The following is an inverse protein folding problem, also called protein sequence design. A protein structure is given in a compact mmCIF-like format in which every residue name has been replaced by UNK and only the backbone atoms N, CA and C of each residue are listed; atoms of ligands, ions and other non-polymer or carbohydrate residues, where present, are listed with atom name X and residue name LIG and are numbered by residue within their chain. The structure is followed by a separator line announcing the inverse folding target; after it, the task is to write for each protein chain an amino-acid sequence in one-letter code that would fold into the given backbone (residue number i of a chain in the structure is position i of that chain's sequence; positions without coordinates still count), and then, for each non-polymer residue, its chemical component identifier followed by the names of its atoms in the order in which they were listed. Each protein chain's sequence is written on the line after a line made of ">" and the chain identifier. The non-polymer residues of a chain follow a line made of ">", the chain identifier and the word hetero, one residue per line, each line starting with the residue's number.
data_IF_735999817000
#
_entry.id   IF_735999817000
#
_cell.length_a   1.000
_cell.length_b   1.000
_cell.length_c   1.000
_cell.angle_alpha   90.00
_cell.angle_beta   90.00
_cell.angle_gamma   90.00
#
_symmetry.space_group_name_H-M   'P 1'
#
loop_
_entity.id
_entity.type
_entity.pdbx_description
1 polymer ?
#
# COMPACT_ATOMS: atom_id res chain seq x y z
N UNK A 1 30.42 28.59 -16.16
CA UNK A 1 29.46 28.23 -14.85
C UNK A 1 28.34 28.74 -15.14
N UNK A 2 27.23 27.87 -15.20
CA UNK A 2 25.84 27.87 -15.62
C UNK A 2 24.81 27.76 -14.48
N UNK A 3 24.32 28.60 -13.62
CA UNK A 3 23.77 28.73 -12.45
C UNK A 3 22.49 27.84 -12.63
N UNK A 4 22.16 26.63 -12.22
CA UNK A 4 21.25 25.81 -12.39
C UNK A 4 20.21 26.66 -10.92
N UNK A 5 18.75 26.72 -11.73
CA UNK A 5 17.77 27.32 -10.49
C UNK A 5 17.35 26.12 -9.50
N UNK A 6 17.98 26.94 -8.19
CA UNK A 6 17.60 26.24 -6.80
C UNK A 6 16.39 25.28 -6.80
N UNK A 7 15.85 24.04 -6.68
CA UNK A 7 14.53 23.59 -6.86
C UNK A 7 13.72 23.89 -5.81
N UNK A 8 12.47 24.21 -5.96
CA UNK A 8 11.74 24.72 -4.96
C UNK A 8 11.52 23.67 -3.39
N UNK A 9 11.46 24.87 -2.42
CA UNK A 9 11.42 23.68 -0.63
C UNK A 9 10.52 22.65 -0.84
N UNK A 10 10.64 21.76 -0.55
CA UNK A 10 9.65 20.53 -0.66
C UNK A 10 8.38 20.94 -0.47
N UNK A 11 7.90 21.39 0.73
CA UNK A 11 6.51 21.93 0.75
C UNK A 11 5.83 22.20 -0.04
N UNK A 12 6.40 23.05 -0.64
CA UNK A 12 5.88 24.10 -1.81
C UNK A 12 5.24 22.35 -3.04
N UNK A 13 6.37 21.63 -3.37
CA UNK A 13 6.07 20.63 -3.76
C UNK A 13 4.77 19.75 -3.95
N UNK A 14 5.11 19.38 -2.27
CA UNK A 14 3.81 18.60 -1.50
C UNK A 14 2.41 19.53 -1.54
N UNK A 15 2.60 20.48 -1.19
CA UNK A 15 1.44 21.74 -1.65
C UNK A 15 0.70 21.30 -2.83
N UNK A 16 1.96 21.73 -3.70
CA UNK A 16 1.43 22.09 -5.14
C UNK A 16 1.02 20.44 -5.72
N UNK A 17 1.22 19.09 -5.25
CA UNK A 17 0.80 17.97 -5.47
C UNK A 17 -0.59 18.01 -4.68
N UNK A 18 -0.89 18.35 -3.29
CA UNK A 18 -2.09 18.57 -2.63
C UNK A 18 -3.13 19.74 -3.59
N UNK A 19 -2.93 20.53 -3.91
CA UNK A 19 -3.60 21.34 -4.94
C UNK A 19 -4.05 21.46 -6.10
N UNK A 20 -3.47 20.38 -6.56
CA UNK A 20 -3.41 19.68 -7.91
C UNK A 20 -4.75 18.43 -8.07
N UNK A 21 -4.37 17.99 -6.90
CA UNK A 21 -5.48 16.88 -6.24
C UNK A 21 -6.87 17.52 -6.34
N UNK A 22 -6.93 18.55 -4.90
CA UNK A 22 -8.05 19.32 -4.70
C UNK A 22 -8.87 19.80 -6.33
N UNK A 23 -8.26 20.14 -6.76
CA UNK A 23 -8.50 20.89 -8.30
C UNK A 23 -8.95 19.45 -9.29
N UNK A 24 -8.88 18.44 -9.19
CA UNK A 24 -9.12 17.30 -9.58
C UNK A 24 -10.55 16.63 -9.51
N UNK A 25 -11.25 16.81 -8.21
CA UNK A 25 -12.56 16.38 -7.60
C UNK A 25 -13.63 17.24 -8.35
N UNK A 26 -14.46 17.18 -9.07
CA UNK A 26 -15.69 17.76 -9.01
C UNK A 26 -16.95 17.39 -8.05
N UNK A 27 -16.43 18.23 -6.61
CA UNK A 27 -17.73 18.15 -6.19
C UNK A 27 -17.90 19.70 -5.21
N UNK A 28 -18.71 20.61 -5.89
CA UNK A 28 -19.15 21.61 -5.35
C UNK A 28 -19.32 21.65 -3.44
N UNK A 29 -18.42 22.44 -2.66
CA UNK A 29 -18.55 22.72 -1.59
C UNK A 29 -20.10 23.93 -1.13
N UNK A 30 -21.19 23.22 -1.20
CA UNK A 30 -22.07 24.32 -0.19
C UNK A 30 -21.37 24.39 1.07
N UNK A 31 -21.61 25.85 1.06
CA UNK A 31 -21.41 26.68 2.40
C UNK A 31 -22.59 26.59 3.01
N UNK A 32 -22.26 25.81 4.44
CA UNK A 32 -23.40 26.31 5.62
C UNK A 32 -23.25 27.14 6.70
N UNK A 33 -23.58 28.41 6.44
CA UNK A 33 -23.34 29.40 8.45
C UNK A 33 -23.91 28.83 8.96
N UNK A 34 -22.22 28.95 10.02
CA UNK A 34 -23.13 29.12 11.58
C UNK A 34 -23.79 28.30 12.45
N UNK A 35 -22.56 28.25 13.30
CA UNK A 35 -22.70 28.42 14.49
C UNK A 35 -23.76 28.17 15.93
N UNK A 36 -23.41 26.82 16.58
CA UNK A 36 -23.62 27.21 17.98
C UNK A 36 -22.92 25.88 18.98
N UNK A 37 -22.43 25.90 19.77
CA UNK A 37 -21.81 25.11 21.01
C UNK A 37 -22.91 24.51 21.52
N UNK A 38 -22.83 22.81 21.40
CA UNK A 38 -23.57 22.80 23.02
C UNK A 38 -23.02 21.03 23.66
N UNK A 39 -22.95 21.53 24.60
CA UNK A 39 -22.03 19.97 25.57
C UNK A 39 -23.11 19.59 26.45
N UNK A 40 -22.95 18.18 26.01
CA UNK A 40 -24.02 17.09 27.62
C UNK A 40 -23.54 15.74 27.46
N UNK A 41 -22.67 15.63 28.65
CA UNK A 41 -22.45 14.42 29.24
C UNK A 41 -23.27 13.23 29.45
N UNK A 42 -22.74 12.00 29.46
CA UNK A 42 -22.98 10.42 30.30
C UNK A 42 -23.79 9.38 29.87
N UNK A 43 -23.32 8.55 29.56
CA UNK A 43 -23.65 7.41 29.93
C UNK A 43 -24.84 6.29 28.79
N UNK A 44 -24.13 5.64 27.63
CA UNK A 44 -24.43 3.98 28.17
C UNK A 44 -23.30 2.94 27.80
N UNK A 45 -23.11 2.00 28.85
CA UNK A 45 -21.95 0.65 28.34
C UNK A 45 -22.85 -0.10 26.56
N UNK A 46 -21.84 -0.76 26.82
CA UNK A 46 -22.84 -2.27 25.86
C UNK A 46 -21.27 -2.32 24.40
N UNK A 47 -20.26 -3.15 23.99
CA UNK A 47 -20.06 -4.76 24.50
C UNK A 47 -19.06 -4.86 24.30
N UNK A 48 -18.42 -5.83 24.38
CA UNK A 48 -17.27 -6.82 23.52
C UNK A 48 -17.67 -7.54 22.40
N UNK A 49 -17.27 -7.67 21.10
CA UNK A 49 -17.69 -8.54 20.15
C UNK A 49 -17.90 -9.74 20.65
N UNK A 50 -18.93 -10.83 19.78
CA UNK A 50 -19.04 -12.25 19.93
C UNK A 50 -17.68 -13.18 18.95
N UNK A 51 -17.08 -13.81 20.25
CA UNK A 51 -15.84 -14.52 19.50
C UNK A 51 -16.77 -15.69 18.42
N UNK A 52 -16.58 -16.20 17.72
CA UNK A 52 -17.32 -17.02 16.63
C UNK A 52 -17.27 -18.71 17.41
N UNK A 53 -17.97 -19.25 17.13
CA UNK A 53 -18.06 -20.38 17.67
C UNK A 53 -17.44 -20.95 16.38
N UNK A 54 -16.27 -22.30 17.04
CA UNK A 54 -15.90 -23.27 16.15
C UNK A 54 -16.88 -24.41 16.00
N UNK A 55 -17.28 -24.79 14.47
CA UNK A 55 -18.12 -25.69 14.41
C UNK A 55 -17.14 -26.91 14.58
N UNK A 56 -17.29 -27.71 15.99
CA UNK A 56 -16.88 -29.29 15.80
C UNK A 56 -18.27 -29.96 15.36
N UNK A 57 -18.13 -30.75 14.25
CA UNK A 57 -19.22 -31.62 14.02
C UNK A 57 -18.04 -32.67 13.18
N UNK A 58 -18.41 -33.84 13.73
CA UNK A 58 -18.16 -35.47 13.58
C UNK A 58 -19.23 -36.03 13.68
N UNK A 59 -20.16 -36.79 12.81
CA UNK A 59 -21.18 -37.85 12.29
C UNK A 59 -21.11 -38.16 11.00
N UNK A 60 -20.65 -39.35 10.62
CA UNK A 60 -21.60 -40.44 10.59
C UNK A 60 -22.41 -40.61 9.18
N UNK A 61 -22.27 -41.68 8.36
CA UNK A 61 -23.06 -41.42 7.45
C UNK A 61 -23.77 -42.58 7.59
N UNK A 62 -25.50 -42.03 7.22
CA UNK A 62 -26.38 -43.10 7.06
C UNK A 62 -27.09 -42.96 5.84
N UNK A 63 -27.13 -43.82 4.64
CA UNK A 63 -27.87 -43.50 3.84
C UNK A 63 -29.44 -44.10 3.88
N UNK A 64 -29.82 -42.85 2.92
CA UNK A 64 -31.38 -42.98 2.74
C UNK A 64 -32.38 -41.34 2.57
N UNK A 65 -32.39 -41.87 1.18
CA UNK A 65 -33.38 -41.64 -0.28
C UNK A 65 -34.01 -39.46 -0.07
N UNK A 66 -33.16 -39.19 -1.30
CA UNK A 66 -34.37 -38.20 -2.07
C UNK A 66 -34.79 -36.83 -1.74
N UNK A 67 -33.84 -36.22 -1.71
CA UNK A 67 -33.61 -34.26 -1.80
C UNK A 67 -33.04 -33.81 -2.70
N UNK A 68 -33.70 -33.14 -3.58
CA UNK A 68 -33.32 -32.00 -4.67
C UNK A 68 -32.38 -31.20 -4.54
N UNK A 69 -31.10 -32.33 -5.37
CA UNK A 69 -29.94 -31.05 -4.89
C UNK A 69 -30.60 -29.83 -5.98
N UNK A 70 -30.86 -28.89 -5.83
CA UNK A 70 -30.62 -27.79 -6.46
C UNK A 70 -29.80 -27.16 -5.76
N UNK A 71 -28.98 -26.86 -6.76
CA UNK A 71 -27.30 -26.56 -7.64
C UNK A 71 -27.33 -25.45 -7.15
N UNK A 72 -27.16 -24.56 -5.66
CA UNK A 72 -26.60 -23.23 -5.51
C UNK A 72 -25.58 -22.73 -6.31
N UNK A 73 -25.74 -22.12 -7.43
CA UNK A 73 -24.85 -21.50 -8.56
C UNK A 73 -23.83 -20.64 -7.75
N UNK A 74 -22.81 -21.46 -7.29
CA UNK A 74 -21.66 -20.16 -7.19
C UNK A 74 -21.79 -18.80 -8.02
N UNK A 75 -22.74 -17.91 -7.20
CA UNK A 75 -22.51 -17.06 -8.04
C UNK A 75 -21.32 -16.28 -7.85
N UNK A 76 -20.84 -16.13 -9.51
CA UNK A 76 -19.37 -16.20 -10.16
C UNK A 76 -19.29 -14.28 -9.60
N UNK A 77 -17.87 -14.38 -8.48
CA UNK A 77 -17.98 -13.41 -7.71
C UNK A 77 -17.25 -13.26 -8.94
N UNK A 78 -17.96 -11.78 -9.72
CA UNK A 78 -17.15 -10.83 -10.70
C UNK A 78 -15.99 -10.49 -10.19
N UNK A 79 -14.29 -11.17 -10.85
CA UNK A 79 -13.09 -10.55 -10.11
C UNK A 79 -13.53 -9.08 -10.59
N UNK A 80 -13.35 -8.32 -8.99
CA UNK A 80 -12.91 -6.64 -9.38
C UNK A 80 -12.24 -6.46 -10.22
N UNK A 81 -12.35 -5.36 -11.30
CA UNK A 81 -11.44 -4.67 -12.58
C UNK A 81 -10.10 -4.60 -12.01
N UNK A 82 -8.84 -5.77 -12.17
CA UNK A 82 -7.72 -4.84 -12.01
C UNK A 82 -7.41 -3.31 -11.99
N UNK A 83 -6.57 -3.04 -10.94
CA UNK A 83 -6.78 -1.30 -10.71
C UNK A 83 -5.98 -0.83 -11.70
N UNK A 84 -6.01 0.28 -12.25
CA UNK A 84 -4.38 0.77 -12.47
C UNK A 84 -3.34 0.68 -12.02
N UNK A 85 -2.27 0.52 -12.37
CA UNK A 85 -1.52 0.43 -11.92
C UNK A 85 0.07 1.24 -12.99
N UNK A 86 0.21 2.23 -11.87
CA UNK A 86 1.28 3.90 -12.46
C UNK A 86 2.53 3.50 -12.56
N UNK A 87 3.09 3.51 -14.07
CA UNK A 87 3.91 3.26 -14.35
C UNK A 87 4.47 1.62 -14.27
N UNK A 88 3.12 0.73 -15.01
CA UNK A 88 3.88 -0.84 -15.06
C UNK A 88 4.23 -0.83 -16.72
N UNK A 89 5.19 -0.88 -17.25
CA UNK A 89 5.92 -0.96 -18.13
C UNK A 89 6.39 -3.03 -18.26
N UNK A 90 5.35 -3.34 -19.23
CA UNK A 90 5.02 -5.03 -19.31
C UNK A 90 5.01 -5.54 -18.27
N UNK A 91 5.34 -6.80 -18.34
CA UNK A 91 4.82 -7.91 -17.10
C UNK A 91 5.80 -7.57 -16.05
N UNK A 92 5.11 -7.68 -14.35
CA UNK A 92 6.17 -7.25 -14.05
C UNK A 92 6.80 -8.71 -13.32
N UNK A 93 8.29 -8.28 -12.68
CA UNK A 93 9.02 -9.48 -12.03
C UNK A 93 8.65 -10.10 -11.12
N UNK A 94 8.82 -11.66 -10.87
CA UNK A 94 8.30 -12.51 -10.10
C UNK A 94 7.70 -12.13 -8.82
N UNK A 95 8.61 -11.49 -8.10
CA UNK A 95 7.97 -10.67 -6.91
C UNK A 95 7.15 -9.75 -6.67
N UNK A 96 7.31 -8.83 -7.50
CA UNK A 96 6.72 -7.64 -7.70
C UNK A 96 5.20 -8.47 -8.15
N UNK A 97 4.72 -9.77 -9.36
CA UNK A 97 3.90 -10.08 -9.55
C UNK A 97 3.04 -10.83 -8.54
N UNK A 98 3.88 -11.48 -7.24
CA UNK A 98 3.49 -12.11 -6.25
C UNK A 98 2.92 -11.48 -5.56
N UNK A 99 3.45 -10.44 -4.80
CA UNK A 99 2.90 -9.63 -3.98
C UNK A 99 1.74 -9.18 -4.53
N UNK A 100 1.52 -7.87 -6.14
CA UNK A 100 0.37 -7.88 -6.71
C UNK A 100 -0.69 -8.77 -6.76
N UNK A 101 -0.46 -9.65 -7.01
CA UNK A 101 -1.90 -10.66 -6.91
C UNK A 101 -2.26 -10.79 -5.49
N UNK A 102 -1.28 -11.30 -4.19
CA UNK A 102 -1.66 -11.04 -3.17
C UNK A 102 -2.29 -10.02 -2.65
N UNK A 103 -1.95 -8.58 -2.80
CA UNK A 103 -2.96 -7.82 -2.96
C UNK A 103 -4.26 -7.73 -3.26
N UNK A 104 -4.13 -7.89 -4.20
CA UNK A 104 -5.11 -7.87 -5.30
C UNK A 104 -6.47 -9.06 -4.79
N UNK A 105 -6.52 -10.45 -3.75
CA UNK A 105 -6.53 -11.09 -3.41
C UNK A 105 -7.56 -10.93 -2.15
N UNK A 106 -6.24 -10.04 -1.49
CA UNK A 106 -6.87 -9.37 -0.08
C UNK A 106 -7.53 -7.73 0.01
N UNK A 107 -7.27 -7.19 -0.88
CA UNK A 107 -8.31 -6.19 -1.39
C UNK A 107 -9.79 -7.00 -1.99
N UNK A 108 -10.23 -8.01 -2.39
CA UNK A 108 -11.51 -8.74 -3.09
C UNK A 108 -11.80 -7.14 -3.70
N UNK A 109 -13.50 -7.11 -3.25
CA UNK A 109 -14.39 -5.86 -4.44
C UNK A 109 -13.98 -4.83 -3.51
N UNK A 110 -12.58 -4.08 -2.16
CA UNK A 110 -12.22 -3.40 -2.02
C UNK A 110 -11.08 -2.07 -3.07
N UNK A 111 -11.28 -1.08 -2.62
CA UNK A 111 -9.93 -0.25 -3.66
C UNK A 111 -8.94 -0.72 -3.60
N UNK A 112 -8.74 -0.64 -2.13
CA UNK A 112 -7.24 -1.76 -1.29
C UNK A 112 -7.71 -2.25 0.19
N UNK A 113 -7.15 -3.20 0.38
CA UNK A 113 -7.08 -4.04 1.60
C UNK A 113 -6.75 -3.00 2.50
N UNK A 114 -7.05 -3.33 3.87
CA UNK A 114 -6.29 -2.79 5.00
C UNK A 114 -4.47 -3.60 5.40
N UNK A 115 -3.90 -3.15 6.58
CA UNK A 115 -2.84 -3.93 7.38
C UNK A 115 -3.50 -5.23 7.33
N UNK A 116 -4.39 -5.17 8.22
CA UNK A 116 -4.96 -6.23 9.06
C UNK A 116 -5.16 -7.28 8.32
N UNK A 117 -5.48 -7.04 7.24
CA UNK A 117 -6.07 -8.32 5.67
C UNK A 117 -4.83 -9.32 5.26
N UNK A 118 -3.58 -8.42 5.81
CA UNK A 118 -2.50 -9.26 5.22
C UNK A 118 -1.69 -9.65 6.30
N UNK A 119 -1.46 -11.18 6.07
CA UNK A 119 -0.87 -11.85 6.87
C UNK A 119 0.44 -12.29 6.43
N UNK A 120 1.46 -12.30 7.25
CA UNK A 120 2.78 -12.48 6.77
C UNK A 120 3.11 -13.83 6.75
N UNK A 121 2.63 -14.77 7.05
CA UNK A 121 2.77 -16.18 7.55
C UNK A 121 2.19 -16.63 5.64
N UNK A 122 1.70 -15.61 5.00
CA UNK A 122 0.81 -16.05 3.40
C UNK A 122 2.04 -16.18 2.45
N UNK A 123 3.14 -14.90 2.60
CA UNK A 123 4.12 -13.81 2.01
C UNK A 123 5.51 -14.69 2.52
N UNK A 124 5.88 -15.41 2.87
CA UNK A 124 6.75 -15.21 3.97
C UNK A 124 8.41 -15.18 2.85
N UNK A 125 8.55 -15.58 1.77
CA UNK A 125 9.59 -15.31 0.53
C UNK A 125 9.43 -13.57 -0.04
N UNK A 126 8.08 -13.03 0.47
CA UNK A 126 8.57 -11.86 0.02
C UNK A 126 8.89 -10.97 0.91
N UNK A 127 8.73 -11.07 2.53
CA UNK A 127 8.52 -10.46 3.52
C UNK A 127 10.61 -9.65 3.57
N UNK A 128 11.25 -10.55 3.23
CA UNK A 128 13.16 -9.58 3.39
C UNK A 128 13.09 -8.76 2.22
N UNK A 129 11.79 -8.41 1.28
CA UNK A 129 12.11 -7.54 0.26
C UNK A 129 10.92 -6.14 0.51
N UNK A 130 10.20 -6.22 1.83
CA UNK A 130 8.94 -5.67 1.65
C UNK A 130 9.87 -4.71 2.94
N UNK A 131 8.89 -3.25 2.52
CA UNK A 131 8.76 -2.52 3.45
C UNK A 131 7.53 -2.02 3.82
N UNK A 132 7.21 -1.52 4.43
CA UNK A 132 6.01 -1.15 5.18
C UNK A 132 6.06 0.18 6.15
N UNK A 133 5.07 1.24 5.61
CA UNK A 133 4.96 2.67 6.06
C UNK A 133 3.67 3.42 6.56
N UNK A 134 3.78 3.75 7.49
CA UNK A 134 2.63 4.55 8.33
C UNK A 134 2.84 5.81 7.61
N UNK A 135 1.32 6.12 6.83
CA UNK A 135 1.55 7.73 6.33
C UNK A 135 0.63 7.94 7.23
N UNK A 136 1.21 9.64 8.03
CA UNK A 136 0.95 10.48 9.13
C UNK A 136 -0.27 11.30 8.46
N UNK A 137 -0.57 11.18 9.16
CA UNK A 137 -2.62 12.03 9.19
C UNK A 137 -1.71 14.09 8.71
N UNK A 138 -2.53 14.37 8.17
CA UNK A 138 -2.49 16.13 8.10
C UNK A 138 -1.22 16.18 7.00
N UNK A 139 0.40 15.69 7.17
CA UNK A 139 1.09 15.44 6.33
C UNK A 139 1.39 14.88 5.24
N UNK A 140 0.90 13.86 5.21
CA UNK A 140 1.58 12.39 3.96
C UNK A 140 2.49 12.43 4.47
N UNK A 141 3.39 12.49 5.12
CA UNK A 141 4.74 12.06 5.72
C UNK A 141 4.75 11.00 5.69
N UNK A 142 5.53 9.93 5.10
CA UNK A 142 5.56 8.16 5.56
C UNK A 142 6.86 7.85 6.58
N UNK A 143 6.59 7.41 7.47
CA UNK A 143 7.43 7.00 8.50
C UNK A 143 7.68 5.27 8.40
N UNK A 144 8.98 4.62 7.90
CA UNK A 144 8.96 3.16 7.97
C UNK A 144 8.50 2.76 9.15
N UNK A 145 7.63 1.95 8.79
CA UNK A 145 7.38 0.71 10.15
C UNK A 145 8.08 -0.61 10.34
N UNK A 146 8.34 -0.98 9.27
CA UNK A 146 9.11 -2.15 9.11
C UNK A 146 10.36 -2.45 7.46
N UNK A 147 11.01 -2.86 7.47
CA UNK A 147 12.40 -3.09 6.36
C UNK A 147 12.40 -4.29 6.39
N UNK A 148 12.23 -4.96 5.39
CA UNK A 148 13.22 -6.57 5.12
C UNK A 148 14.13 -6.21 4.90
N UNK A 149 14.91 -7.84 5.56
CA UNK A 149 16.17 -8.41 6.01
C UNK A 149 17.13 -7.76 4.41
N UNK A 150 16.46 -8.23 3.27
CA UNK A 150 17.21 -8.02 1.86
C UNK A 150 17.68 -6.83 2.14
N UNK A 151 16.80 -5.72 2.24
CA UNK A 151 16.67 -4.27 1.87
C UNK A 151 17.66 -3.89 2.74
N UNK A 152 17.86 -4.11 4.24
CA UNK A 152 18.41 -3.53 4.43
C UNK A 152 19.77 -3.83 4.59
N UNK A 153 20.24 -5.43 4.18
CA UNK A 153 21.45 -5.78 3.65
C UNK A 153 22.24 -5.13 2.43
N UNK A 154 20.92 -4.29 1.25
CA UNK A 154 21.38 -3.77 -0.20
C UNK A 154 21.73 -2.34 0.27
N UNK A 155 20.87 -1.95 1.43
CA UNK A 155 21.36 -0.25 1.80
C UNK A 155 21.66 -0.13 3.27
N UNK A 156 22.52 -1.01 3.38
CA UNK A 156 23.19 -0.46 4.67
C UNK A 156 22.93 -0.56 5.70
N UNK A 157 21.37 -0.25 6.02
CA UNK A 157 20.93 0.49 7.17
C UNK A 157 19.45 0.22 6.90
N UNK A 158 18.66 -0.09 8.55
CA UNK A 158 17.66 -0.53 8.80
C UNK A 158 16.64 1.20 9.22
N UNK A 159 16.28 1.22 8.35
CA UNK A 159 15.61 2.58 8.40
C UNK A 159 14.41 3.00 9.00
N UNK A 160 14.07 1.62 9.57
CA UNK A 160 13.00 1.47 10.69
C UNK A 160 12.61 2.85 11.96
N UNK A 161 11.76 3.29 11.73
CA UNK A 161 11.19 4.69 12.48
C UNK A 161 11.20 6.04 11.93
N UNK A 162 12.43 6.30 11.02
CA UNK A 162 12.85 7.13 10.26
C UNK A 162 11.57 7.85 9.05
N UNK A 163 11.97 8.71 8.52
CA UNK A 163 10.91 9.59 7.72
C UNK A 163 11.40 8.80 6.55
N UNK A 164 10.47 8.89 5.17
CA UNK A 164 11.14 8.65 3.99
C UNK A 164 11.92 9.83 3.51
N UNK A 165 11.29 11.08 3.71
CA UNK A 165 11.92 12.21 3.30
C UNK A 165 13.46 12.02 3.57
N UNK A 166 13.49 11.82 4.98
CA UNK A 166 14.98 12.20 5.81
C UNK A 166 16.11 11.06 5.80
N UNK A 167 15.75 9.77 4.50
CA UNK A 167 16.75 9.42 4.12
C UNK A 167 17.05 9.55 3.14
N UNK A 168 18.97 9.22 2.92
CA UNK A 168 19.92 9.61 1.47
C UNK A 168 19.77 8.32 0.54
N UNK A 169 18.53 8.62 -0.45
CA UNK A 169 19.12 7.92 -1.37
C UNK A 169 19.79 8.56 -2.72
N UNK A 170 20.60 9.54 -2.23
CA UNK A 170 21.50 10.42 -3.27
C UNK A 170 20.70 10.65 -4.66
N UNK A 171 21.13 10.85 -5.96
CA UNK A 171 20.64 11.04 -6.95
C UNK A 171 19.20 10.35 -7.15
N UNK A 172 18.59 9.72 -6.77
CA UNK A 172 17.22 8.60 -7.09
C UNK A 172 16.11 9.27 -5.98
N UNK A 173 16.96 10.42 -5.23
CA UNK A 173 15.89 10.93 -4.15
C UNK A 173 14.46 11.44 -4.59
N UNK A 174 14.67 12.54 -5.69
CA UNK A 174 13.25 13.02 -6.25
C UNK A 174 12.24 11.84 -6.79
N UNK A 175 13.30 10.80 -7.61
CA UNK A 175 12.37 9.60 -8.18
C UNK A 175 11.69 8.50 -7.35
N UNK A 176 12.36 8.59 -5.70
CA UNK A 176 11.51 7.58 -5.01
C UNK A 176 10.19 8.82 -4.46
N UNK A 177 10.33 9.56 -3.96
CA UNK A 177 9.77 10.47 -3.29
C UNK A 177 8.47 10.64 -4.24
N UNK A 178 8.88 10.95 -5.63
CA UNK A 178 7.28 10.94 -6.64
C UNK A 178 6.69 9.42 -6.60
N UNK A 179 7.37 8.68 -6.63
CA UNK A 179 6.75 7.26 -7.00
C UNK A 179 5.40 6.84 -5.91
N UNK A 180 6.40 7.44 -4.92
CA UNK A 180 5.69 7.64 -3.64
C UNK A 180 4.18 8.18 -2.91
N UNK A 181 4.47 9.40 -3.93
CA UNK A 181 3.21 10.22 -3.79
C UNK A 181 2.70 10.16 -4.63
N UNK A 182 2.98 9.59 -5.91
CA UNK A 182 1.68 9.17 -6.74
C UNK A 182 0.88 7.97 -6.27
N UNK A 183 1.24 7.18 -5.94
CA UNK A 183 0.65 5.87 -4.99
C UNK A 183 -0.06 6.14 -3.74
N UNK A 184 0.67 7.64 -2.99
CA UNK A 184 -0.39 8.32 -2.10
C UNK A 184 -1.73 8.92 -2.78
N UNK A 185 -1.00 9.93 -3.55
CA UNK A 185 -2.46 10.31 -4.12
C UNK A 185 -3.65 10.21 -5.07
N UNK A 186 -2.73 9.24 -5.62
CA UNK A 186 -4.09 8.34 -6.86
C UNK A 186 -4.48 7.25 -5.71
N UNK A 187 -4.26 6.69 -4.61
CA UNK A 187 -5.00 5.46 -4.08
C UNK A 187 -4.93 4.27 -4.99
N UNK A 188 -3.75 4.44 -6.13
CA UNK A 188 -3.64 3.05 -6.46
C UNK A 188 -2.05 2.79 -6.77
N UNK A 189 -1.79 1.47 -7.22
CA UNK A 189 -0.30 0.34 -7.54
C UNK A 189 0.72 1.53 -8.10
N UNK A 190 1.85 1.38 -8.01
CA UNK A 190 2.56 2.38 -8.41
C UNK A 190 3.69 1.02 -8.88
N UNK A 191 4.13 0.99 -9.99
CA UNK A 191 5.40 0.07 -10.69
C UNK A 191 6.29 0.76 -11.02
N UNK A 192 7.69 0.80 -10.85
CA UNK A 192 8.65 1.22 -11.49
C UNK A 192 10.21 0.08 -11.49
N UNK A 193 10.66 0.16 -12.66
CA UNK A 193 11.68 -0.45 -13.35
C UNK A 193 13.04 0.90 -12.99
N UNK A 194 13.77 0.61 -12.51
CA UNK A 194 15.08 1.46 -12.36
C UNK A 194 16.55 0.84 -12.36
N UNK A 195 17.68 1.03 -13.34
CA UNK A 195 18.82 1.09 -12.59
C UNK A 195 19.16 1.74 -11.14
N UNK A 196 20.02 1.02 -10.76
CA UNK A 196 20.36 1.70 -9.08
C UNK A 196 21.68 2.27 -8.89
N UNK A 197 22.07 2.65 -8.19
CA UNK A 197 23.88 2.81 -7.68
C UNK A 197 23.79 2.68 -5.91
N UNK A 198 24.88 1.57 -5.71
CA UNK A 198 24.44 1.55 -4.09
C UNK A 198 26.01 2.88 -3.63
N UNK A 199 26.22 2.71 -2.23
CA UNK A 199 27.17 3.98 -1.89
C UNK A 199 28.55 3.15 -2.33
N UNK A 200 28.80 1.99 -2.84
CA UNK A 200 30.11 1.66 -2.99
C UNK A 200 30.02 1.45 -5.01
N UNK A 201 29.03 2.03 -5.28
CA UNK A 201 29.21 2.57 -6.77
C UNK A 201 28.72 1.29 -8.02
N UNK A 202 28.62 0.38 -7.44
CA UNK A 202 27.58 -1.17 -7.76
C UNK A 202 26.75 -0.75 -8.16
N UNK A 203 26.55 -0.75 -10.03
CA UNK A 203 25.43 -0.78 -10.53
C UNK A 203 24.70 -2.40 -10.53
N UNK A 204 23.12 -1.65 -10.24
CA UNK A 204 22.64 -3.18 -10.36
C UNK A 204 20.74 -2.93 -11.00
N UNK A 205 20.14 -3.47 -11.53
CA UNK A 205 18.61 -2.92 -11.96
C UNK A 205 17.95 -3.57 -10.44
N UNK A 206 17.10 -2.70 -10.58
CA UNK A 206 15.74 -3.01 -9.27
C UNK A 206 14.14 -2.61 -9.66
N UNK A 207 13.80 -3.32 -9.22
CA UNK A 207 11.90 -3.60 -9.78
C UNK A 207 11.44 -2.62 -8.28
N UNK A 208 10.61 -2.20 -8.35
CA UNK A 208 9.73 -1.57 -6.82
C UNK A 208 8.25 -1.77 -7.66
N UNK A 209 7.94 -2.00 -6.45
CA UNK A 209 5.95 -2.09 -6.67
C UNK A 209 5.59 -1.04 -5.10
N UNK A 210 4.55 -0.53 -5.16
CA UNK A 210 4.44 0.64 -4.05
C UNK A 210 2.52 0.55 -3.95
N UNK A 211 2.07 0.21 -2.75
CA UNK A 211 0.84 -0.93 -2.95
C UNK A 211 0.33 0.09 -1.54
N UNK A 212 -0.81 0.58 -2.15
CA UNK A 212 -1.88 1.16 -0.93
C UNK A 212 -2.36 0.50 -0.29
N UNK A 213 -2.70 0.71 1.05
CA UNK A 213 -3.29 0.21 1.96
C UNK A 213 -4.17 1.55 2.82
N UNK A 214 -5.55 1.03 3.41
CA UNK A 214 -6.32 1.30 4.15
C UNK A 214 -7.22 0.79 4.80
N UNK A 215 -6.84 1.44 6.42
CA UNK A 215 -8.42 1.09 7.81
C UNK A 215 -9.41 1.54 7.12
N UNK A 216 -9.70 1.90 6.57
CA UNK A 216 -11.40 2.64 6.36
C UNK A 216 -12.32 2.38 5.37
N UNK A 217 -11.44 1.31 4.27
CA UNK A 217 -12.68 1.17 3.44
C UNK A 217 -12.29 1.28 1.90
N UNK A 218 -10.68 2.06 1.90
CA UNK A 218 -10.08 2.64 0.88
C UNK A 218 -10.81 4.64 0.90
N UNK A 219 -11.15 5.27 1.59
CA UNK A 219 -11.26 6.49 1.70
C UNK A 219 -10.35 6.98 1.88
N UNK A 220 -9.15 7.00 2.66
CA UNK A 220 -7.69 7.27 2.88
C UNK A 220 -7.08 6.21 3.05
N UNK A 221 -5.40 6.63 2.40
CA UNK A 221 -4.20 5.71 2.10
C UNK A 221 -3.65 6.04 3.80
N UNK A 222 -3.99 4.59 4.45
CA UNK A 222 -2.83 5.04 6.00
C UNK A 222 -1.38 4.77 5.75
N UNK A 223 -1.63 3.31 5.22
CA UNK A 223 0.02 2.72 4.99
C UNK A 223 0.17 2.46 3.72
N UNK A 224 1.23 2.63 3.25
CA UNK A 224 2.25 1.94 2.07
C UNK A 224 2.73 0.30 2.31
N UNK A 225 2.76 -0.51 1.43
CA UNK A 225 3.61 -1.84 1.47
C UNK A 225 4.32 -1.26 -0.18
N UNK A 226 5.72 -1.77 -0.04
CA UNK A 226 6.53 -1.64 -0.80
C UNK A 226 7.09 -2.76 -1.20
N UNK A 227 7.81 -3.14 -1.75
CA UNK A 227 8.40 -4.45 -2.59
C UNK A 227 9.95 -4.20 -3.36
N UNK A 228 11.18 -4.41 -3.10
CA UNK A 228 12.05 -4.08 -3.84
C UNK A 228 12.23 -5.38 -4.02
N UNK A 229 12.47 -5.78 -5.88
CA UNK A 229 13.54 -6.72 -6.62
C UNK A 229 14.31 -6.83 -6.56
N UNK A 230 15.42 -6.86 -6.33
CA UNK A 230 16.99 -6.62 -6.14
C UNK A 230 17.92 -7.68 -7.43
N UNK A 231 18.17 -6.97 -8.55
CA UNK A 231 18.59 -8.25 -9.89
C UNK A 231 19.82 -8.00 -9.67
N UNK A 232 20.28 -9.36 -8.84
CA UNK A 232 22.27 -9.07 -8.81
C UNK A 232 22.62 -8.96 -10.74
N UNK A 233 22.83 -8.08 -11.02
CA UNK A 233 24.15 -8.23 -11.87
C UNK A 233 24.83 -9.20 -11.55
N UNK A 234 24.90 -10.20 -12.36
CA UNK A 234 25.96 -11.08 -12.95
C UNK A 234 26.32 -10.48 -13.51
N UNK A 235 28.12 -9.57 -13.22
CA UNK A 235 28.61 -9.27 -14.02
C UNK A 235 29.79 -10.69 -14.09
N UNK A 236 29.05 -10.91 -15.33
CA UNK A 236 29.72 -11.99 -16.42
C UNK A 236 31.12 -11.35 -16.77
#
# INVERSE_FOLDING_TARGET
>A
MADQPAAAPLDAQILALHQHVAASRHFVLHAVPEGRCSVIPLHRQAAAPPRRPVCTRRAEAVLGIGANVASRRRKACAMPARPEIIGLTGEPGPLCAALLDYWMERRGGRPMPARADLDPVDIPKLLPHIMLMDVLPGTGRMRFRLVGTRVVVMFGADNTGRYLDEVDFGEQRPAILESYGLALAHASPHHRRMGFINKDGVKFDMERLILPLSSDGGRHVDMLISLLDIKENIAG
#
